data_IF_321686415408
#
_entry.id   IF_321686415408
#
_cell.length_a   1.000
_cell.length_b   1.000
_cell.length_c   1.000
_cell.angle_alpha   90.00
_cell.angle_beta   90.00
_cell.angle_gamma   90.00
#
_symmetry.space_group_name_H-M   'P 1'
#
loop_
_entity.id
_entity.type
_entity.pdbx_description
1 polymer ?
#
# COMPACT_ATOMS: atom_id res chain seq x y z
N UNK A 1 -33.58 -25.37 22.38
CA UNK A 1 -32.73 -24.86 21.90
C UNK A 1 -32.94 -24.02 21.14
N UNK A 2 -32.81 -22.61 20.97
CA UNK A 2 -33.32 -21.95 19.57
C UNK A 2 -32.39 -21.85 18.61
N UNK A 3 -32.90 -22.74 17.43
CA UNK A 3 -31.94 -23.03 16.39
C UNK A 3 -32.03 -21.17 16.03
N UNK A 4 -30.68 -20.78 15.86
CA UNK A 4 -30.25 -19.42 15.27
C UNK A 4 -30.62 -20.07 13.47
N UNK A 5 -31.57 -18.95 13.39
CA UNK A 5 -31.86 -18.82 11.53
C UNK A 5 -30.04 -19.23 10.98
N UNK A 6 -30.33 -19.88 9.65
CA UNK A 6 -28.72 -19.74 8.84
C UNK A 6 -29.04 -18.37 8.53
N UNK A 7 -27.61 -17.80 8.95
CA UNK A 7 -27.48 -16.22 8.65
C UNK A 7 -25.90 -15.90 8.43
N UNK A 8 -25.19 -15.04 7.71
CA UNK A 8 -24.16 -14.80 7.33
C UNK A 8 -24.23 -13.55 7.90
N UNK A 9 -23.33 -13.47 8.73
CA UNK A 9 -22.41 -11.86 9.14
C UNK A 9 -21.59 -11.35 8.57
N UNK A 10 -21.00 -10.23 8.10
CA UNK A 10 -20.15 -9.75 7.78
C UNK A 10 -19.42 -8.03 8.40
N UNK A 11 -18.65 -8.36 8.38
CA UNK A 11 -17.27 -7.27 9.41
C UNK A 11 -17.44 -5.91 8.55
N UNK A 12 -17.18 -5.02 9.23
CA UNK A 12 -16.36 -4.21 7.87
C UNK A 12 -14.82 -4.19 7.85
N UNK A 13 -14.44 -3.94 7.42
CA UNK A 13 -12.76 -3.93 6.85
C UNK A 13 -12.36 -3.55 8.03
N UNK A 14 -12.77 -1.77 8.07
CA UNK A 14 -11.92 -1.32 9.38
C UNK A 14 -13.06 -0.90 10.14
N UNK A 15 -12.88 -1.18 11.71
CA UNK A 15 -14.06 -0.41 12.72
C UNK A 15 -14.20 1.04 12.73
N UNK A 16 -14.75 1.68 12.70
CA UNK A 16 -15.00 3.20 12.58
C UNK A 16 -16.15 3.55 14.01
N UNK A 17 -15.36 4.54 14.70
CA UNK A 17 -16.00 4.67 15.74
C UNK A 17 -17.11 5.76 15.68
N UNK A 18 -16.93 6.67 14.49
CA UNK A 18 -18.20 7.48 13.89
C UNK A 18 -18.82 6.70 12.91
N UNK A 19 -20.18 7.67 13.09
CA UNK A 19 -21.46 7.12 11.76
C UNK A 19 -20.88 8.25 10.72
N UNK A 20 -21.85 7.33 9.73
CA UNK A 20 -21.52 8.39 8.17
C UNK A 20 -21.99 9.63 8.25
N UNK A 21 -21.60 10.69 7.93
CA UNK A 21 -21.85 12.27 7.95
C UNK A 21 -22.96 12.72 6.54
N UNK A 22 -22.89 11.55 5.47
CA UNK A 22 -23.44 11.88 4.29
C UNK A 22 -24.00 10.92 3.51
N UNK A 23 -25.26 10.80 2.68
CA UNK A 23 -25.90 10.05 1.85
C UNK A 23 -24.84 9.21 0.68
N UNK A 24 -24.11 9.65 0.27
CA UNK A 24 -22.98 9.06 -0.86
C UNK A 24 -22.29 8.05 0.23
N UNK A 25 -22.14 7.63 1.48
CA UNK A 25 -21.42 7.00 2.27
C UNK A 25 -21.59 5.30 1.74
N UNK A 26 -20.68 4.41 1.90
CA UNK A 26 -20.67 3.23 1.32
C UNK A 26 -19.84 2.31 2.69
N UNK A 27 -20.62 1.28 2.86
CA UNK A 27 -19.79 0.68 4.32
C UNK A 27 -19.19 -0.82 3.35
N UNK A 28 -17.87 -1.01 3.52
CA UNK A 28 -16.63 -1.49 3.14
C UNK A 28 -16.43 -2.88 4.03
N UNK A 29 -16.79 -3.69 3.52
CA UNK A 29 -16.36 -5.35 3.98
C UNK A 29 -15.25 -6.26 3.22
N UNK A 30 -15.47 -7.34 3.14
CA UNK A 30 -15.59 -8.48 2.59
C UNK A 30 -16.47 -9.65 2.41
N UNK A 31 -15.83 -10.70 1.58
CA UNK A 31 -17.17 -11.96 1.89
C UNK A 31 -16.22 -12.95 1.05
N UNK A 32 -16.37 -14.33 1.58
CA UNK A 32 -15.27 -15.56 1.16
C UNK A 32 -17.12 -16.09 0.47
N UNK A 33 -16.34 -16.58 -0.96
CA UNK A 33 -17.26 -17.57 -1.85
C UNK A 33 -17.82 -18.91 -0.94
N UNK A 34 -16.87 -19.51 -0.43
CA UNK A 34 -17.13 -20.58 0.45
C UNK A 34 -17.79 -20.39 1.45
N UNK A 35 -18.39 -19.14 2.23
CA UNK A 35 -19.35 -18.74 3.53
C UNK A 35 -20.57 -18.67 2.86
N UNK A 36 -20.59 -17.96 1.63
CA UNK A 36 -21.98 -17.99 0.82
C UNK A 36 -22.19 -19.01 0.59
N UNK A 37 -21.57 -20.30 -0.17
CA UNK A 37 -21.83 -21.50 -0.30
C UNK A 37 -22.70 -22.55 0.85
N UNK A 38 -22.11 -22.34 1.25
CA UNK A 38 -22.17 -23.00 3.32
C UNK A 38 -23.28 -22.14 3.62
N UNK A 39 -23.52 -20.69 4.01
CA UNK A 39 -24.79 -20.39 3.99
C UNK A 39 -26.01 -21.02 3.37
N UNK A 40 -25.54 -20.84 1.77
CA UNK A 40 -26.99 -21.28 1.45
C UNK A 40 -27.30 -22.70 1.24
N UNK A 41 -26.51 -23.70 1.47
CA UNK A 41 -26.44 -25.17 1.41
C UNK A 41 -27.69 -25.40 2.71
N UNK A 42 -27.03 -24.86 3.86
CA UNK A 42 -27.72 -24.58 5.02
C UNK A 42 -29.30 -23.91 5.06
N UNK A 43 -29.39 -22.72 4.37
CA UNK A 43 -30.54 -22.17 4.24
C UNK A 43 -31.70 -23.16 3.37
N UNK A 44 -31.13 -23.68 2.27
CA UNK A 44 -31.71 -25.12 1.69
C UNK A 44 -31.94 -26.14 2.54
N UNK A 45 -31.16 -26.23 2.97
CA UNK A 45 -31.54 -27.77 4.47
C UNK A 45 -32.63 -27.21 5.02
N UNK A 46 -32.59 -26.46 5.70
CA UNK A 46 -33.42 -26.01 6.75
C UNK A 46 -35.06 -25.18 5.84
N UNK A 47 -35.12 -25.18 5.09
CA UNK A 47 -36.59 -24.62 4.42
C UNK A 47 -36.60 -22.76 4.52
N UNK A 48 -35.50 -22.44 4.80
CA UNK A 48 -35.37 -20.70 5.49
C UNK A 48 -34.76 -19.81 4.63
N UNK A 49 -35.49 -18.97 3.87
CA UNK A 49 -34.47 -17.38 3.68
C UNK A 49 -33.13 -17.66 4.52
N UNK A 50 -32.37 -17.21 3.59
CA UNK A 50 -30.77 -16.96 4.46
C UNK A 50 -30.47 -15.17 4.26
N UNK A 51 -30.68 -14.99 5.59
CA UNK A 51 -29.98 -13.37 6.04
C UNK A 51 -28.68 -13.41 6.19
N UNK A 52 -28.68 -11.37 5.40
CA UNK A 52 -27.44 -11.44 5.52
C UNK A 52 -26.99 -10.03 6.28
N UNK A 53 -26.27 -10.03 7.58
CA UNK A 53 -26.40 -8.57 8.28
C UNK A 53 -24.89 -8.20 8.12
N UNK A 54 -25.11 -7.32 8.38
CA UNK A 54 -23.73 -6.27 8.23
C UNK A 54 -23.25 -5.41 9.80
N UNK A 55 -22.34 -5.88 10.50
CA UNK A 55 -22.23 -4.99 11.52
C UNK A 55 -21.25 -3.75 11.88
N UNK A 56 -22.24 -2.90 12.16
CA UNK A 56 -21.91 -1.20 11.97
C UNK A 56 -21.94 -0.44 11.14
N UNK A 57 -23.52 -1.00 10.08
CA UNK A 57 -23.94 -0.59 9.37
C UNK A 57 -24.85 0.58 9.35
N UNK A 58 -24.97 0.92 10.52
CA UNK A 58 -25.86 1.93 11.07
C UNK A 58 -25.66 3.75 10.09
N UNK A 59 -26.77 4.30 9.44
CA UNK A 59 -26.55 4.68 8.70
C UNK A 59 -25.90 4.65 7.16
N UNK A 60 -25.58 3.92 6.80
CA UNK A 60 -25.34 3.54 5.33
C UNK A 60 -26.38 2.93 4.56
N UNK A 61 -26.26 3.39 3.18
CA UNK A 61 -27.54 3.06 2.14
C UNK A 61 -27.34 1.79 0.63
N UNK A 62 -25.61 1.32 1.29
CA UNK A 62 -24.92 0.72 0.59
C UNK A 62 -23.75 0.32 1.01
N UNK A 63 -23.46 -0.88 0.46
CA UNK A 63 -22.25 -1.97 0.75
C UNK A 63 -21.59 -1.97 -0.33
N UNK A 64 -19.95 -2.28 -0.32
CA UNK A 64 -18.53 -2.66 -1.11
C UNK A 64 -18.21 -3.76 -0.90
N UNK A 65 -18.49 -4.95 -1.27
CA UNK A 65 -17.74 -6.09 -0.74
C UNK A 65 -16.64 -6.92 -1.34
N UNK A 66 -15.48 -6.83 -1.46
CA UNK A 66 -13.96 -7.64 -1.42
C UNK A 66 -14.79 -9.08 -1.61
N UNK A 67 -15.42 -9.45 -2.75
CA UNK A 67 -15.28 -10.98 -2.91
C UNK A 67 -14.33 -11.97 -3.10
N UNK A 68 -13.52 -12.86 -2.48
CA UNK A 68 -12.57 -13.75 -2.00
C UNK A 68 -13.02 -14.89 -2.33
N UNK A 69 -11.91 -15.78 -3.08
CA UNK A 69 -12.29 -17.46 -3.46
C UNK A 69 -10.88 -17.72 -3.04
N UNK A 70 -10.65 -19.08 -2.16
CA UNK A 70 -8.92 -19.46 -2.05
C UNK A 70 -7.78 -18.56 -1.94
N UNK A 71 -8.01 -17.41 -0.91
CA UNK A 71 -6.96 -16.22 -0.61
C UNK A 71 -7.10 -15.13 -1.24
N UNK A 72 -8.01 -15.65 -2.26
CA UNK A 72 -7.55 -14.45 -3.45
C UNK A 72 -8.75 -13.43 -3.85
N UNK A 73 -8.39 -12.29 -3.95
CA UNK A 73 -9.79 -10.90 -4.53
C UNK A 73 -10.28 -11.40 -5.83
N UNK A 74 -11.38 -11.74 -6.05
CA UNK A 74 -12.25 -11.46 -7.93
C UNK A 74 -13.05 -10.04 -8.13
N UNK A 75 -13.24 -9.47 -6.82
CA UNK A 75 -13.77 -8.19 -7.64
C UNK A 75 -14.22 -7.90 -6.26
N UNK A 76 -14.77 -7.00 -6.58
CA UNK A 76 -15.95 -5.87 -5.35
C UNK A 76 -17.45 -6.31 -5.72
N UNK A 77 -18.47 -6.30 -5.39
CA UNK A 77 -19.96 -5.88 -5.71
C UNK A 77 -20.08 -5.41 -4.43
N UNK A 78 -21.10 -4.37 -5.08
CA UNK A 78 -22.12 -3.01 -4.62
C UNK A 78 -23.39 -3.34 -4.53
N UNK A 79 -23.96 -3.31 -3.50
CA UNK A 79 -25.49 -3.67 -2.78
C UNK A 79 -25.70 -2.75 -1.91
N UNK A 80 -27.05 -2.65 -2.27
CA UNK A 80 -28.35 -2.00 -1.20
C UNK A 80 -27.82 -2.68 -0.13
N UNK A 81 -28.25 -1.57 1.25
CA UNK A 81 -28.34 -1.90 2.44
C UNK A 81 -29.35 -1.39 2.63
N UNK A 82 -30.67 -2.30 3.45
CA UNK A 82 -31.64 -2.22 4.18
C UNK A 82 -31.39 -2.36 5.83
N UNK A 83 -31.53 -1.81 7.09
CA UNK A 83 -32.08 -2.06 8.29
C UNK A 83 -30.69 -3.01 8.67
N UNK A 84 -29.23 -2.46 7.68
CA UNK A 84 -28.07 -3.23 8.52
C UNK A 84 -28.19 -4.63 7.80
N UNK A 85 -28.72 -4.92 6.67
CA UNK A 85 -28.42 -5.73 6.24
C UNK A 85 -29.19 -5.96 4.79
N UNK A 86 -27.96 -7.03 3.92
CA UNK A 86 -28.23 -6.78 2.27
C UNK A 86 -29.19 -8.56 2.12
N UNK A 87 -29.86 -7.79 0.81
CA UNK A 87 -30.53 -9.02 0.01
C UNK A 87 -29.59 -10.50 -0.05
N UNK A 88 -29.81 -11.62 0.48
CA UNK A 88 -28.91 -12.88 -0.11
C UNK A 88 -28.60 -12.96 -0.88
N UNK A 89 -29.96 -12.91 -1.28
CA UNK A 89 -30.44 -13.42 -3.13
C UNK A 89 -29.57 -12.55 -4.26
N UNK A 90 -29.50 -11.48 -4.02
CA UNK A 90 -28.41 -10.44 -4.11
C UNK A 90 -26.99 -10.52 -4.49
N UNK A 91 -26.55 -10.70 -3.55
CA UNK A 91 -25.37 -11.05 -2.90
C UNK A 91 -25.01 -12.22 -3.78
N UNK A 92 -25.74 -13.34 -3.77
CA UNK A 92 -25.12 -14.49 -4.61
C UNK A 92 -25.08 -14.77 -6.05
N UNK A 93 -26.52 -13.56 -6.69
CA UNK A 93 -26.45 -13.26 -8.01
C UNK A 93 -24.90 -12.10 -8.61
N UNK A 94 -24.94 -11.41 -7.56
CA UNK A 94 -23.91 -10.38 -8.11
C UNK A 94 -22.51 -11.31 -7.90
N UNK A 95 -22.08 -12.11 -6.99
CA UNK A 95 -21.14 -12.46 -7.05
C UNK A 95 -20.67 -13.56 -7.76
N UNK A 96 -22.08 -14.29 -8.23
CA UNK A 96 -22.16 -15.46 -9.07
C UNK A 96 -21.54 -14.48 -10.58
N UNK A 97 -21.46 -13.33 -10.63
CA UNK A 97 -21.42 -12.89 -12.20
C UNK A 97 -19.82 -12.36 -12.01
N UNK A 98 -19.33 -12.33 -11.04
CA UNK A 98 -17.72 -12.08 -11.31
C UNK A 98 -17.10 -13.41 -11.81
N UNK A 99 -16.13 -12.77 -12.27
CA UNK A 99 -15.12 -13.73 -13.38
C UNK A 99 -14.44 -14.49 -12.25
N UNK A 100 -14.62 -15.91 -12.28
CA UNK A 100 -13.43 -16.32 -11.56
C UNK A 100 -12.34 -17.07 -12.66
N UNK A 101 -11.31 -16.10 -12.52
CA UNK A 101 -10.08 -16.80 -13.61
C UNK A 101 -9.53 -17.53 -13.26
N UNK A 102 -9.28 -19.00 -13.56
CA UNK A 102 -8.31 -19.93 -12.79
C UNK A 102 -7.24 -19.58 -12.54
N UNK A 103 -6.66 -19.76 -11.44
CA UNK A 103 -5.26 -18.95 -10.84
C UNK A 103 -4.07 -20.02 -12.04
N UNK A 104 -3.43 -18.81 -12.25
CA UNK A 104 -1.72 -19.60 -12.54
C UNK A 104 -1.05 -20.29 -11.18
N UNK A 105 -1.43 -19.89 -10.24
CA UNK A 105 -1.14 -20.68 -9.03
C UNK A 105 -2.11 -20.30 -7.62
N UNK A 106 -2.51 -21.13 -7.03
CA UNK A 106 -3.23 -20.77 -5.66
C UNK A 106 -2.34 -19.90 -4.48
N UNK A 107 -2.99 -19.55 -4.28
CA UNK A 107 -2.40 -18.45 -3.33
C UNK A 107 -2.86 -19.77 -1.98
N UNK A 108 -1.73 -19.77 -1.11
CA UNK A 108 -1.67 -20.52 0.52
C UNK A 108 -2.65 -20.11 0.94
N UNK A 109 -3.52 -20.72 1.51
CA UNK A 109 -4.49 -20.52 2.36
C UNK A 109 -4.69 -21.56 3.57
N UNK A 110 -3.99 -21.76 3.78
CA UNK A 110 -3.48 -23.28 4.80
C UNK A 110 -2.57 -22.19 5.52
N UNK A 111 -2.06 -23.16 6.80
CA UNK A 111 -1.41 -22.49 7.81
C UNK A 111 0.29 -22.87 6.88
N UNK A 112 0.94 -21.87 7.06
CA UNK A 112 2.09 -22.13 5.84
C UNK A 112 2.52 -23.75 5.90
N UNK A 113 2.30 -24.13 4.98
CA UNK A 113 2.90 -26.13 5.33
C UNK A 113 4.25 -25.44 5.05
N UNK A 114 5.15 -25.99 5.85
CA UNK A 114 6.69 -25.76 5.28
C UNK A 114 7.03 -27.08 5.13
N UNK A 115 6.91 -27.04 3.46
CA UNK A 115 7.58 -28.09 2.78
C UNK A 115 8.97 -28.33 2.41
N UNK A 116 9.38 -28.79 3.31
CA UNK A 116 10.92 -28.82 2.81
C UNK A 116 12.34 -27.95 2.70
N UNK A 117 11.40 -26.56 3.69
CA UNK A 117 12.38 -25.40 3.69
C UNK A 117 11.70 -24.66 4.60
N UNK A 118 12.78 -23.72 5.45
CA UNK A 118 12.59 -22.96 6.44
C UNK A 118 12.21 -21.49 6.10
N UNK A 119 10.68 -20.82 6.25
CA UNK A 119 9.74 -20.08 5.73
C UNK A 119 10.85 -18.79 5.87
N UNK A 120 10.44 -18.14 4.43
CA UNK A 120 11.52 -16.80 4.53
C UNK A 120 11.41 -15.93 5.43
N UNK A 121 12.60 -15.43 6.26
CA UNK A 121 12.41 -14.52 6.90
C UNK A 121 11.78 -13.33 6.28
N UNK A 122 10.86 -12.62 7.10
CA UNK A 122 10.45 -10.83 6.72
C UNK A 122 10.19 -10.24 7.86
N UNK A 123 10.85 -8.64 7.72
CA UNK A 123 10.79 -7.81 9.12
C UNK A 123 10.14 -6.78 8.43
N UNK A 124 8.48 -6.67 8.84
CA UNK A 124 7.90 -5.53 8.73
C UNK A 124 8.09 -4.21 9.13
N UNK A 125 8.07 -3.43 9.01
CA UNK A 125 8.74 -1.49 8.87
C UNK A 125 7.72 -1.13 8.91
N UNK A 126 7.20 -0.33 10.04
CA UNK A 126 5.71 0.59 10.57
C UNK A 126 6.50 1.84 10.59
N UNK A 127 6.49 2.66 10.07
CA UNK A 127 6.57 3.81 10.12
C UNK A 127 5.51 5.03 10.56
N UNK A 128 6.06 5.72 11.59
CA UNK A 128 4.79 6.67 12.30
C UNK A 128 5.62 7.95 13.24
N UNK A 129 4.45 8.86 13.19
CA UNK A 129 4.90 9.84 13.83
C UNK A 129 3.46 10.48 14.46
N UNK A 130 3.89 10.75 15.92
CA UNK A 130 2.09 11.01 16.75
C UNK A 130 0.84 10.59 16.35
N UNK A 131 0.90 9.45 15.80
CA UNK A 131 -0.62 8.97 15.54
C UNK A 131 -0.67 7.57 15.98
N UNK A 132 -0.33 7.39 17.70
CA UNK A 132 -0.81 5.96 18.27
C UNK A 132 -2.20 5.55 18.09
N UNK A 133 -2.85 6.26 17.60
CA UNK A 133 -4.29 5.77 17.95
C UNK A 133 -4.41 4.55 16.55
N UNK A 134 -3.70 5.14 15.39
CA UNK A 134 -3.90 4.80 14.28
C UNK A 134 -2.35 3.34 13.73
N UNK A 135 -1.74 3.96 14.56
CA UNK A 135 -0.58 3.09 15.12
C UNK A 135 -1.23 1.34 15.99
N UNK A 136 -1.90 1.62 16.41
CA UNK A 136 -2.48 0.83 17.53
C UNK A 136 -3.56 -0.57 16.58
N UNK A 137 -4.05 0.06 15.65
CA UNK A 137 -5.26 -0.37 14.56
C UNK A 137 -3.90 -1.07 14.05
N UNK A 138 -3.27 -0.21 13.17
CA UNK A 138 -2.23 -0.92 12.53
C UNK A 138 -1.42 -2.32 13.09
N UNK A 139 -0.64 -2.27 14.02
CA UNK A 139 -0.08 -2.90 14.84
C UNK A 139 -0.60 -4.10 15.23
N UNK A 140 -2.00 -4.07 15.49
CA UNK A 140 -2.95 -5.06 16.19
C UNK A 140 -3.20 -6.38 14.81
N UNK A 141 -3.63 -5.63 13.21
CA UNK A 141 -3.80 -5.97 12.10
C UNK A 141 -2.20 -6.84 11.87
N UNK A 142 -0.82 -6.19 12.12
CA UNK A 142 0.45 -7.20 11.57
C UNK A 142 0.52 -8.32 12.28
N UNK A 143 0.04 -7.88 13.91
CA UNK A 143 0.52 -9.06 14.95
C UNK A 143 -0.45 -10.35 14.67
N UNK A 144 -1.29 -10.09 14.07
CA UNK A 144 -2.46 -11.32 14.25
C UNK A 144 -2.77 -11.86 12.31
N UNK A 145 -1.19 -10.95 11.79
CA UNK A 145 -1.04 -12.11 10.32
C UNK A 145 -0.68 -13.98 10.60
N UNK A 146 -0.99 -14.41 10.00
CA UNK A 146 -1.11 -15.62 9.64
C UNK A 146 0.30 -16.46 8.90
N UNK A 147 1.52 -15.89 10.02
CA UNK A 147 2.78 -16.00 9.06
C UNK A 147 3.79 -16.63 9.91
N UNK A 148 4.84 -17.97 10.20
CA UNK A 148 5.50 -18.23 11.22
C UNK A 148 6.63 -17.62 11.38
N UNK A 149 7.23 -16.78 10.42
CA UNK A 149 8.84 -16.27 10.70
C UNK A 149 8.65 -14.79 9.85
N UNK A 150 8.40 -13.77 10.86
CA UNK A 150 8.52 -12.48 10.84
C UNK A 150 8.68 -11.72 12.22
N UNK A 151 9.45 -10.67 12.23
CA UNK A 151 9.53 -9.43 13.25
C UNK A 151 8.78 -8.11 12.78
N UNK A 152 8.77 -7.00 13.69
CA UNK A 152 8.50 -6.14 13.26
C UNK A 152 9.09 -4.96 13.72
N UNK A 153 9.55 -4.03 13.25
CA UNK A 153 10.64 -2.33 13.37
C UNK A 153 9.64 -1.56 13.59
N UNK A 154 8.96 -0.77 14.38
CA UNK A 154 8.20 0.30 14.49
C UNK A 154 9.18 1.40 14.70
N UNK A 155 8.96 2.44 13.36
CA UNK A 155 9.91 3.36 13.47
C UNK A 155 9.17 4.45 14.23
N UNK A 156 9.66 5.21 15.16
CA UNK A 156 8.86 6.68 15.68
C UNK A 156 9.74 7.85 15.25
N UNK A 157 9.22 8.42 14.45
CA UNK A 157 9.74 9.58 13.47
C UNK A 157 9.71 10.58 13.89
N UNK A 158 10.83 11.53 14.51
CA UNK A 158 10.58 12.85 15.16
C UNK A 158 9.88 13.43 16.09
N UNK A 159 9.35 11.95 16.53
CA UNK A 159 8.01 12.36 17.69
C UNK A 159 8.17 13.62 18.85
N UNK A 160 7.12 14.07 18.91
CA UNK A 160 6.91 15.19 19.27
C UNK A 160 6.61 14.51 21.15
N UNK A 161 6.39 13.63 21.73
CA UNK A 161 6.26 13.11 22.79
C UNK A 161 6.77 11.43 22.64
N UNK A 162 6.81 10.75 24.26
CA UNK A 162 7.15 9.85 24.20
C UNK A 162 5.41 8.58 24.28
N UNK A 163 4.26 8.94 23.57
CA UNK A 163 3.54 8.24 23.40
C UNK A 163 3.15 7.09 22.86
N UNK A 164 4.12 7.04 21.71
CA UNK A 164 3.99 6.15 20.81
C UNK A 164 5.12 4.92 21.22
N UNK A 165 6.11 5.67 22.35
CA UNK A 165 7.01 4.52 22.98
C UNK A 165 6.50 3.70 24.36
N UNK A 166 5.59 4.76 25.08
CA UNK A 166 4.72 4.10 26.21
C UNK A 166 4.07 3.42 25.38
N UNK A 167 3.44 3.34 24.65
CA UNK A 167 2.44 2.04 23.67
C UNK A 167 2.95 0.82 23.14
N UNK A 168 4.10 1.24 22.70
CA UNK A 168 4.80 -0.19 21.97
C UNK A 168 5.22 -0.93 23.07
N UNK A 169 6.38 -0.24 24.04
CA UNK A 169 6.70 -0.88 25.10
C UNK A 169 5.53 -1.77 26.28
N UNK A 170 4.41 -1.21 26.10
CA UNK A 170 3.32 -1.77 26.90
C UNK A 170 2.99 -2.86 26.29
N UNK A 171 2.97 -3.21 24.76
CA UNK A 171 2.33 -4.72 24.02
C UNK A 171 3.32 -5.65 24.65
N UNK A 172 4.13 -5.44 24.80
CA UNK A 172 5.07 -7.24 25.96
C UNK A 172 5.43 -7.85 24.61
N UNK A 173 5.08 -7.43 23.42
CA UNK A 173 5.21 -8.53 22.25
C UNK A 173 6.77 -8.62 21.67
N UNK A 174 7.16 -9.97 21.46
CA UNK A 174 8.73 -10.42 21.40
C UNK A 174 8.79 -9.90 20.29
N UNK A 175 8.27 -9.93 19.45
CA UNK A 175 8.41 -9.41 17.87
C UNK A 175 8.81 -8.39 17.32
N UNK A 176 8.21 -7.33 18.56
CA UNK A 176 8.29 -5.83 17.99
C UNK A 176 9.36 -5.09 18.62
N UNK A 177 10.31 -4.60 18.03
CA UNK A 177 11.44 -3.57 18.05
C UNK A 177 10.65 -1.90 17.72
N UNK A 178 11.41 -1.94 18.97
CA UNK A 178 10.53 0.02 18.59
C UNK A 178 12.08 1.05 18.48
N UNK A 179 12.38 1.80 17.23
CA UNK A 179 13.43 2.74 16.99
C UNK A 179 12.77 4.39 16.74
N UNK A 180 13.78 4.73 17.38
CA UNK A 180 13.65 6.08 17.24
C UNK A 180 14.75 6.75 16.18
N UNK A 181 13.94 7.60 15.23
CA UNK A 181 14.77 8.42 14.00
C UNK A 181 14.19 9.95 14.65
N UNK A 182 15.09 10.54 15.35
CA UNK A 182 15.05 11.99 15.22
C UNK A 182 15.21 12.59 14.33
N UNK A 183 15.20 12.44 13.11
CA UNK A 183 15.07 13.57 11.94
C UNK A 183 13.92 13.27 11.45
N UNK A 184 12.76 14.20 11.26
CA UNK A 184 11.70 14.27 10.15
C UNK A 184 11.82 13.66 9.05
N UNK A 185 10.99 13.21 8.32
CA UNK A 185 11.14 12.62 6.92
C UNK A 185 11.17 10.58 6.96
N UNK A 186 9.83 10.43 5.95
CA UNK A 186 9.73 9.02 6.00
C UNK A 186 10.29 8.25 5.31
N UNK A 187 11.45 8.88 3.89
CA UNK A 187 12.41 8.41 3.55
C UNK A 187 13.61 7.95 4.53
N UNK A 188 13.99 8.96 5.67
CA UNK A 188 15.25 8.72 6.90
C UNK A 188 14.07 7.34 7.69
N UNK A 189 12.68 7.35 8.20
CA UNK A 189 12.37 6.06 9.21
C UNK A 189 11.95 5.30 8.51
N UNK A 190 11.96 4.95 7.23
CA UNK A 190 12.18 3.82 6.05
C UNK A 190 13.50 3.25 6.27
N UNK A 191 14.41 4.17 6.41
CA UNK A 191 16.10 4.05 6.18
C UNK A 191 16.02 3.02 7.46
N UNK A 192 15.96 3.97 8.65
CA UNK A 192 16.22 3.24 9.86
C UNK A 192 15.22 1.76 9.96
N UNK A 193 14.97 1.63 9.59
CA UNK A 193 13.51 0.18 9.76
C UNK A 193 14.14 -0.26 8.70
N UNK A 194 14.95 -0.31 7.76
CA UNK A 194 15.86 -1.34 6.67
C UNK A 194 17.48 -1.28 6.98
N UNK A 195 17.53 -0.69 7.99
CA UNK A 195 19.07 -0.43 8.04
C UNK A 195 18.75 -1.76 9.69
N UNK A 196 17.40 -1.49 10.60
CA UNK A 196 17.17 -2.67 11.70
C UNK A 196 16.63 -3.84 11.29
N UNK A 197 16.22 -3.67 9.69
CA UNK A 197 15.55 -5.22 9.34
C UNK A 197 16.66 -6.46 9.53
N UNK A 198 16.29 -7.97 9.91
CA UNK A 198 16.84 -8.90 9.78
C UNK A 198 16.36 -9.68 8.83
N UNK A 199 15.11 -9.83 8.64
CA UNK A 199 14.89 -10.12 7.49
C UNK A 199 15.33 -10.25 5.93
N UNK A 200 15.38 -11.40 5.33
CA UNK A 200 15.64 -11.19 3.88
C UNK A 200 15.17 -10.31 2.70
N UNK A 201 13.03 -10.26 3.12
CA UNK A 201 12.20 -9.60 2.88
C UNK A 201 11.83 -8.40 3.86
N UNK A 202 12.05 -7.10 3.47
CA UNK A 202 11.62 -6.47 4.48
C UNK A 202 9.80 -5.50 3.40
N UNK A 203 9.01 -5.88 4.25
CA UNK A 203 7.54 -5.37 4.42
C UNK A 203 7.27 -3.63 4.92
N UNK A 204 6.86 -3.00 4.06
CA UNK A 204 6.59 -1.79 4.23
C UNK A 204 5.07 -1.84 4.56
N UNK A 205 4.92 -1.44 5.13
CA UNK A 205 2.77 -0.73 5.57
C UNK A 205 3.24 0.66 6.61
N UNK A 206 1.77 1.31 5.88
CA UNK A 206 2.20 2.81 6.86
C UNK A 206 0.83 2.11 8.43
N UNK A 207 1.00 3.08 8.88
CA UNK A 207 0.70 3.68 10.52
C UNK A 207 -1.07 3.58 10.36
N UNK A 208 -1.67 3.92 9.16
CA UNK A 208 -3.28 4.05 9.00
C UNK A 208 -3.93 3.10 7.99
N UNK A 209 -3.06 1.73 8.54
CA UNK A 209 -3.95 0.80 7.59
C UNK A 209 -4.11 -1.00 8.50
N UNK A 210 -4.93 -1.71 7.81
CA UNK A 210 -5.35 -3.11 8.45
C UNK A 210 -4.84 -3.71 7.04
N UNK A 211 -3.92 -4.70 7.33
CA UNK A 211 -3.26 -5.48 6.59
C UNK A 211 -4.29 -7.05 6.75
N UNK A 212 -4.67 -7.76 5.43
CA UNK A 212 -5.02 -9.21 5.95
C UNK A 212 -4.02 -9.85 6.42
N UNK A 213 -5.18 -11.08 7.10
CA UNK A 213 -4.39 -11.91 8.10
C UNK A 213 -3.13 -12.45 6.94
N UNK A 214 -3.36 -13.23 5.89
CA UNK A 214 -2.96 -13.90 4.86
C UNK A 214 -1.63 -12.69 4.14
N UNK A 215 -1.29 -11.35 4.43
CA UNK A 215 -0.88 -10.63 3.62
C UNK A 215 0.57 -10.76 3.54
N UNK A 216 1.17 -11.63 4.87
CA UNK A 216 2.66 -11.57 4.38
C UNK A 216 2.68 -12.84 3.30
N UNK A 217 2.32 -14.00 3.41
CA UNK A 217 2.34 -15.10 2.92
C UNK A 217 1.90 -14.57 1.43
N UNK A 218 1.32 -13.77 0.69
CA UNK A 218 1.08 -13.05 -0.50
C UNK A 218 1.98 -12.32 -1.04
N UNK A 219 2.51 -11.78 -0.04
CA UNK A 219 3.71 -11.03 -0.25
C UNK A 219 4.80 -12.23 -0.67
N UNK A 220 5.58 -12.70 0.27
CA UNK A 220 6.55 -13.86 0.05
C UNK A 220 5.87 -14.84 -1.15
N UNK A 221 4.99 -15.39 -1.75
CA UNK A 221 4.08 -15.70 -2.83
C UNK A 221 4.69 -15.12 -4.38
N UNK A 222 4.34 -13.84 -3.59
CA UNK A 222 4.77 -13.05 -4.85
C UNK A 222 6.26 -12.71 -5.53
N UNK A 223 7.47 -13.16 -4.81
CA UNK A 223 8.67 -13.31 -4.89
C UNK A 223 9.07 -14.51 -5.46
N UNK A 224 7.75 -15.42 -5.58
CA UNK A 224 8.63 -16.84 -5.60
C UNK A 224 7.84 -17.10 -7.37
N UNK A 225 7.57 -16.03 -7.77
CA UNK A 225 7.22 -15.91 -9.56
C UNK A 225 8.25 -15.85 -10.24
N UNK A 226 9.47 -15.37 -9.30
CA UNK A 226 10.64 -15.70 -10.49
C UNK A 226 12.18 -15.06 -9.68
N UNK A 227 13.00 -15.51 -9.86
CA UNK A 227 14.36 -15.78 -9.34
C UNK A 227 15.16 -13.67 -9.54
N UNK A 228 14.65 -12.87 -10.48
CA UNK A 228 14.61 -11.78 -10.54
C UNK A 228 13.36 -10.64 -10.33
N UNK A 229 12.68 -11.34 -9.26
CA UNK A 229 11.64 -10.17 -8.96
C UNK A 229 12.32 -9.77 -7.27
N UNK A 230 12.15 -9.00 -6.75
CA UNK A 230 12.94 -7.99 -5.79
C UNK A 230 12.12 -7.00 -5.11
N UNK A 231 10.55 -6.49 -5.63
CA UNK A 231 9.74 -6.07 -5.11
C UNK A 231 8.20 -6.76 -5.57
N UNK A 232 7.51 -7.17 -4.56
CA UNK A 232 6.40 -7.07 -4.62
C UNK A 232 5.04 -6.12 -3.76
N UNK A 233 4.02 -5.59 -4.63
CA UNK A 233 3.63 -4.65 -3.72
C UNK A 233 2.20 -5.47 -3.62
N UNK A 234 0.89 -4.79 -3.46
CA UNK A 234 -0.44 -5.81 -3.33
C UNK A 234 -1.77 -4.77 -3.41
N UNK A 235 -2.90 -4.91 -3.38
CA UNK A 235 -3.76 -4.04 -3.44
C UNK A 235 -4.20 -3.36 -1.91
N UNK A 236 -4.84 -2.00 -2.65
CA UNK A 236 -4.83 -1.69 -1.52
C UNK A 236 -6.51 -0.33 -1.71
N UNK A 237 -7.18 -1.30 -1.39
CA UNK A 237 -8.82 -0.91 -1.07
C UNK A 237 -9.22 0.14 -0.34
N UNK A 238 -10.22 1.04 -0.33
CA UNK A 238 -10.83 1.81 0.47
C UNK A 238 -11.25 1.02 1.93
N UNK A 239 -10.55 0.85 3.21
CA UNK A 239 -11.32 0.41 4.55
C UNK A 239 -12.56 0.88 4.87
N UNK A 240 -13.02 2.04 4.57
CA UNK A 240 -13.93 3.18 4.74
C UNK A 240 -14.37 3.54 3.66
N UNK A 241 -15.50 4.05 3.98
CA UNK A 241 -16.20 5.41 3.10
C UNK A 241 -17.32 5.84 3.18
N UNK A 242 -16.85 6.55 4.48
CA UNK A 242 -17.79 7.74 5.64
C UNK A 242 -18.28 8.96 5.34
N UNK A 243 -17.12 9.69 4.56
CA UNK A 243 -17.14 11.17 4.10
C UNK A 243 -17.30 11.54 2.77
N UNK A 244 -17.18 12.80 2.41
CA UNK A 244 -17.07 13.04 0.74
C UNK A 244 -15.80 12.91 0.45
N UNK A 245 -14.79 13.13 1.25
CA UNK A 245 -13.46 13.49 1.18
C UNK A 245 -12.65 12.13 1.12
N UNK A 246 -13.19 10.92 1.65
CA UNK A 246 -12.87 9.54 1.96
C UNK A 246 -13.34 8.81 0.17
N UNK A 247 -14.70 9.41 -0.46
CA UNK A 247 -15.14 9.60 -1.46
C UNK A 247 -14.04 9.62 -2.99
N UNK A 248 -13.89 10.72 -2.35
CA UNK A 248 -12.83 11.23 -3.46
C UNK A 248 -11.53 10.56 -3.86
N UNK A 249 -11.08 10.27 -2.48
CA UNK A 249 -9.39 9.32 -2.58
C UNK A 249 -9.53 8.20 -3.13
N UNK A 250 -10.95 7.03 -2.56
CA UNK A 250 -11.32 5.99 -3.26
C UNK A 250 -11.55 6.33 -4.31
N UNK A 251 -12.33 7.26 -5.48
CA UNK A 251 -12.37 7.14 -7.51
C UNK A 251 -11.07 7.64 -7.99
N UNK A 252 -9.79 8.13 -7.25
CA UNK A 252 -8.97 8.67 -7.49
C UNK A 252 -7.31 7.38 -7.66
N UNK A 253 -7.63 6.46 -6.98
CA UNK A 253 -6.71 5.80 -6.65
C UNK A 253 -6.81 5.11 -7.61
N UNK A 254 -5.87 3.99 -8.79
CA UNK A 254 -6.32 3.14 -9.72
C UNK A 254 -5.65 1.64 -9.53
N UNK A 255 -5.36 1.50 -8.27
CA UNK A 255 -4.42 0.43 -7.41
C UNK A 255 -5.24 0.09 -6.49
N UNK A 256 -6.51 0.03 -6.29
CA UNK A 256 -7.82 -0.19 -5.33
C UNK A 256 -8.32 -1.80 -5.95
N UNK A 257 -8.76 -1.70 -7.63
CA UNK A 257 -9.39 -2.79 -7.65
C UNK A 257 -8.60 -3.53 -8.93
N UNK A 258 -7.17 -3.42 -8.97
CA UNK A 258 -7.34 -4.68 -9.83
C UNK A 258 -7.24 -6.20 -9.30
N UNK A 259 -8.00 -6.88 -10.07
CA UNK A 259 -7.93 -8.68 -9.12
C UNK A 259 -6.75 -9.54 -9.66
N UNK A 260 -5.97 -8.97 -11.09
CA UNK A 260 -4.89 -9.70 -11.93
C UNK A 260 -3.70 -9.37 -11.04
N UNK A 261 -2.72 -10.54 -10.84
CA UNK A 261 -1.09 -10.37 -10.57
C UNK A 261 -0.71 -9.61 -11.64
N UNK A 262 0.19 -9.26 -11.73
CA UNK A 262 1.34 -8.22 -12.39
C UNK A 262 2.32 -8.45 -12.28
N UNK A 263 3.35 -8.61 -13.81
CA UNK A 263 4.84 -8.22 -13.55
C UNK A 263 5.09 -7.51 -14.31
N UNK A 264 5.64 -6.13 -13.86
CA UNK A 264 6.85 -5.22 -14.47
C UNK A 264 7.97 -5.79 -14.65
N UNK A 265 8.62 -5.84 -16.27
CA UNK A 265 9.52 -6.20 -15.89
C UNK A 265 10.62 -4.98 -17.18
N UNK A 266 11.45 -4.48 -17.38
CA UNK A 266 12.49 -3.66 -17.52
C UNK A 266 12.40 -4.04 -19.18
N UNK A 267 12.70 -5.40 -19.20
CA UNK A 267 13.09 -6.03 -20.62
C UNK A 267 12.01 -6.24 -21.38
N UNK A 268 10.81 -6.20 -20.90
CA UNK A 268 9.22 -6.73 -21.24
C UNK A 268 8.56 -5.30 -21.14
N UNK A 269 7.97 -4.30 -21.41
CA UNK A 269 7.49 -3.30 -21.25
C UNK A 269 6.13 -3.59 -21.83
N UNK A 270 5.31 -3.09 -20.84
CA UNK A 270 4.04 -4.05 -21.14
C UNK A 270 3.13 -2.20 -21.92
N UNK A 271 1.93 -3.05 -22.83
CA UNK A 271 1.46 -2.78 -23.87
C UNK A 271 0.70 -1.14 -23.39
N UNK A 272 -0.08 -1.77 -22.17
CA UNK A 272 -0.95 -0.98 -21.53
C UNK A 272 -0.83 0.09 -20.82
N UNK A 273 0.91 0.14 -20.62
CA UNK A 273 1.08 1.55 -19.37
C UNK A 273 2.36 2.16 -20.61
N UNK A 274 1.48 3.12 -20.95
CA UNK A 274 2.39 3.64 -22.25
C UNK A 274 3.58 4.68 -22.09
N UNK A 275 3.42 4.86 -20.91
CA UNK A 275 5.02 5.69 -20.54
C UNK A 275 5.85 4.86 -19.86
N UNK A 276 5.23 3.77 -19.54
CA UNK A 276 6.83 2.76 -19.04
C UNK A 276 8.22 2.97 -19.19
N UNK A 277 9.07 3.58 -18.11
CA UNK A 277 8.82 2.39 -16.75
C UNK A 277 8.14 4.05 -15.83
N UNK A 278 7.67 5.22 -16.50
CA UNK A 278 7.40 6.22 -15.69
C UNK A 278 6.20 6.83 -15.49
N UNK A 279 4.93 5.67 -15.95
CA UNK A 279 3.69 5.52 -14.99
C UNK A 279 3.27 4.40 -13.76
N UNK A 280 3.98 5.43 -12.83
CA UNK A 280 4.01 4.35 -11.46
C UNK A 280 2.97 4.25 -10.86
N UNK A 281 1.93 4.68 -11.05
CA UNK A 281 0.52 4.23 -10.54
C UNK A 281 -0.30 2.94 -10.52
N UNK A 282 0.52 2.44 -12.01
CA UNK A 282 0.20 0.93 -11.89
C UNK A 282 1.51 0.22 -11.04
N UNK A 283 1.76 0.38 -10.32
CA UNK A 283 3.36 -0.40 -9.74
C UNK A 283 2.48 -1.08 -7.67
N UNK A 284 2.44 0.19 -7.85
CA UNK A 284 1.71 -0.11 -5.90
C UNK A 284 1.71 1.65 -5.33
N UNK A 285 1.79 1.36 -4.02
CA UNK A 285 2.09 2.39 -3.35
C UNK A 285 2.91 2.09 -1.98
N UNK A 286 3.46 2.62 -1.49
CA UNK A 286 4.19 3.04 -0.44
C UNK A 286 3.59 2.34 0.90
N UNK A 287 1.97 2.40 0.95
CA UNK A 287 1.19 1.76 1.87
C UNK A 287 1.48 0.02 2.06
N UNK A 288 1.79 -0.39 1.14
CA UNK A 288 1.62 -1.94 0.83
C UNK A 288 2.66 -2.36 -0.32
N UNK A 289 4.04 -2.67 0.06
CA UNK A 289 4.98 -3.33 -0.98
C UNK A 289 6.02 -3.73 0.40
N UNK A 290 6.53 -4.92 -0.27
CA UNK A 290 7.87 -5.70 0.04
C UNK A 290 9.00 -5.66 -0.66
N UNK A 291 9.98 -5.52 -0.51
CA UNK A 291 11.62 -5.82 -1.01
C UNK A 291 12.43 -6.53 -0.62
N UNK A 292 13.37 -6.81 -1.36
CA UNK A 292 14.43 -7.81 -1.15
C UNK A 292 15.50 -7.01 -0.56
N UNK A 293 15.82 -6.98 0.48
CA UNK A 293 16.56 -6.01 1.92
C UNK A 293 17.45 -5.41 1.43
N UNK A 294 18.93 -6.77 0.73
CA UNK A 294 19.69 -6.59 -0.72
C UNK A 294 19.83 -6.20 -1.25
N UNK A 295 19.11 -5.68 -2.01
CA UNK A 295 18.79 -5.28 -3.06
C UNK A 295 18.22 -3.70 -2.68
N UNK A 296 17.35 -3.37 -2.41
CA UNK A 296 17.11 -2.01 -1.37
C UNK A 296 18.89 -1.25 -0.84
N UNK A 297 19.27 -2.10 -0.18
CA UNK A 297 20.66 -1.39 0.11
C UNK A 297 21.96 -1.11 -1.01
N UNK A 298 21.73 -1.70 -1.73
CA UNK A 298 22.80 -2.16 -3.14
C UNK A 298 22.18 -0.66 -3.86
N UNK A 299 20.92 -0.59 -3.92
CA UNK A 299 20.48 0.57 -4.58
C UNK A 299 20.45 2.48 -3.88
N UNK A 300 20.92 1.84 -2.48
CA UNK A 300 21.42 3.37 -1.51
C UNK A 300 20.03 3.55 -0.30
N UNK A 301 18.91 2.51 -0.96
CA UNK A 301 18.18 2.91 -0.26
C UNK A 301 17.06 3.90 -0.42
N UNK A 302 16.02 4.40 0.56
CA UNK A 302 15.25 5.64 0.31
C UNK A 302 16.09 6.93 -0.18
N UNK A 303 15.64 7.79 -0.96
CA UNK A 303 15.83 8.90 -1.14
C UNK A 303 15.58 9.73 0.07
N UNK A 304 16.72 10.46 1.02
CA UNK A 304 16.17 11.15 2.02
C UNK A 304 15.08 12.55 1.52
N UNK A 305 15.62 13.13 0.25
CA UNK A 305 14.62 14.57 -0.12
C UNK A 305 13.54 14.07 -0.50
N UNK A 306 12.83 12.74 -1.11
CA UNK A 306 11.52 12.44 -1.42
C UNK A 306 10.92 11.75 0.16
N UNK A 307 9.45 11.97 0.37
CA UNK A 307 8.64 11.28 0.80
C UNK A 307 7.83 12.31 1.68
N UNK A 308 6.83 12.18 2.84
CA UNK A 308 6.07 13.10 4.10
C UNK A 308 6.91 13.21 5.07
N UNK A 309 7.06 14.75 5.22
CA UNK A 309 8.09 15.28 6.03
C UNK A 309 9.36 15.99 5.76
N UNK A 310 9.89 15.92 4.25
CA UNK A 310 10.49 16.30 3.24
C UNK A 310 9.80 17.77 2.73
N UNK A 311 10.26 18.67 2.57
CA UNK A 311 10.21 19.42 1.41
C UNK A 311 9.25 19.33 0.13
N UNK A 312 9.43 17.96 -0.50
CA UNK A 312 8.73 17.43 -1.14
C UNK A 312 7.40 16.65 -1.00
N UNK A 313 7.28 16.11 0.02
CA UNK A 313 6.05 15.59 0.42
C UNK A 313 5.42 14.81 -0.06
N UNK A 314 6.45 13.91 -0.61
CA UNK A 314 5.46 12.18 -1.56
C UNK A 314 7.69 12.11 -2.75
N UNK A 315 7.13 11.03 -3.21
CA UNK A 315 7.79 10.65 -4.59
C UNK A 315 8.36 9.21 -4.12
N UNK A 316 8.49 8.88 -2.99
CA UNK A 316 9.70 7.90 -2.38
C UNK A 316 9.48 6.75 -3.32
N UNK A 317 8.34 6.48 -3.00
CA UNK A 317 8.00 5.13 -3.39
C UNK A 317 8.09 4.63 -5.11
N UNK A 318 7.50 5.78 -5.72
CA UNK A 318 7.69 6.00 -7.04
C UNK A 318 9.24 5.90 -7.51
N UNK A 319 10.19 6.84 -6.78
CA UNK A 319 11.65 6.66 -6.78
C UNK A 319 12.11 5.03 -6.90
N UNK A 320 11.24 4.65 -5.38
CA UNK A 320 11.99 3.40 -5.19
C UNK A 320 11.76 2.28 -6.54
N UNK A 321 10.25 1.95 -6.88
CA UNK A 321 10.00 1.19 -7.77
C UNK A 321 10.48 1.33 -9.11
N UNK A 322 10.77 2.53 -9.66
CA UNK A 322 11.38 2.94 -10.90
C UNK A 322 12.96 2.46 -10.54
N UNK A 323 13.71 2.85 -9.75
CA UNK A 323 15.11 1.95 -9.26
C UNK A 323 15.18 0.87 -9.25
N UNK A 324 14.55 -0.38 -8.09
CA UNK A 324 14.25 -1.71 -8.71
C UNK A 324 13.89 -1.94 -10.47
N UNK A 325 13.06 -1.42 -10.93
CA UNK A 325 12.61 -2.12 -12.42
C UNK A 325 14.31 -1.61 -13.10
N UNK A 326 14.69 -0.06 -12.99
CA UNK A 326 15.96 0.12 -13.62
C UNK A 326 16.71 -0.95 -13.62
N UNK A 327 17.36 -1.02 -12.12
CA UNK A 327 18.00 -2.29 -12.02
C UNK A 327 18.22 -3.86 -12.49
N UNK A 328 17.02 -3.47 -13.51
CA UNK A 328 16.56 -4.81 -14.26
C UNK A 328 16.36 -5.84 -13.55
N UNK A 329 15.30 -5.88 -11.97
CA UNK A 329 14.72 -6.58 -11.08
C UNK A 329 13.70 -6.12 -11.64
N UNK A 330 12.61 -7.07 -11.40
CA UNK A 330 11.10 -7.20 -11.76
C UNK A 330 10.19 -6.83 -10.40
N UNK A 331 9.26 -5.79 -10.69
CA UNK A 331 8.28 -5.87 -9.73
C UNK A 331 6.70 -6.70 -9.51
N UNK A 332 6.16 -7.34 -8.99
CA UNK A 332 5.33 -8.00 -9.24
C UNK A 332 4.34 -7.00 -8.28
N UNK A 333 2.72 -6.77 -8.71
CA UNK A 333 1.65 -6.42 -8.44
C UNK A 333 1.21 -7.35 -7.88
N UNK A 334 1.10 -8.36 -6.68
CA UNK A 334 -0.07 -9.63 -6.24
C UNK A 334 -1.23 -8.81 -5.58
N UNK A 335 -2.05 -8.86 -6.33
CA UNK A 335 -3.67 -8.59 -5.31
C UNK A 335 -4.12 -9.57 -4.11
N UNK A 336 -3.61 -10.50 -4.17
CA UNK A 336 -3.83 -11.33 -3.13
C UNK A 336 -3.06 -11.05 -1.74
N UNK A 337 -2.09 -9.75 -1.74
CA UNK A 337 -1.60 -8.93 -0.63
C UNK A 337 -2.45 -7.84 -0.40
N UNK A 338 -3.67 -7.84 0.70
CA UNK A 338 -4.27 -7.03 0.94
C UNK A 338 -3.92 -6.55 2.04
N UNK A 339 -3.81 -4.92 1.57
CA UNK A 339 -3.99 -4.02 3.35
C UNK A 339 -5.16 -2.78 2.76
N UNK A 340 -6.19 -2.71 3.86
CA UNK A 340 -6.97 -1.73 4.00
C UNK A 340 -6.61 -0.31 4.30
N UNK A 341 -6.89 0.51 3.67
CA UNK A 341 -6.66 1.99 4.00
C UNK A 341 -7.26 2.67 4.51
N UNK A 342 -7.49 3.52 5.22
CA UNK A 342 -8.35 4.70 6.11
C UNK A 342 -7.62 6.28 5.00
N UNK A 343 -8.38 6.43 4.42
CA UNK A 343 -8.31 7.59 4.05
C UNK A 343 -8.76 8.64 5.02
N UNK A 344 -7.89 9.86 4.26
CA UNK A 344 -7.99 11.22 4.93
C UNK A 344 -9.53 11.66 4.80
N UNK A 345 -10.30 12.02 6.18
CA UNK A 345 -11.65 12.19 6.08
C UNK A 345 -12.18 13.71 6.12
N UNK A 346 -11.14 14.52 6.21
CA UNK A 346 -11.65 16.38 5.96
C UNK A 346 -11.04 16.87 4.68
N UNK A 347 -11.17 17.87 4.58
CA UNK A 347 -11.57 18.99 3.31
C UNK A 347 -9.18 18.96 3.29
N UNK A 348 -9.20 19.43 4.62
CA UNK A 348 -7.84 20.12 4.60
C UNK A 348 -6.81 19.28 4.17
N UNK A 349 -6.82 17.29 4.73
CA UNK A 349 -6.84 16.57 3.95
C UNK A 349 -6.31 16.01 3.08
N UNK A 350 -7.56 16.52 2.35
CA UNK A 350 -7.40 16.38 1.07
C UNK A 350 -6.28 17.58 0.16
N UNK A 351 -6.48 18.89 0.83
CA UNK A 351 -5.49 19.91 0.67
C UNK A 351 -3.87 19.15 0.64
N UNK A 352 -3.90 18.59 2.14
CA UNK A 352 -2.27 18.10 2.43
C UNK A 352 -2.00 17.13 1.23
N UNK A 353 -2.47 16.01 1.49
CA UNK A 353 -2.31 14.54 0.61
C UNK A 353 -2.32 15.48 -1.00
N UNK A 354 -2.87 16.10 -1.57
CA UNK A 354 -2.63 16.79 -3.30
C UNK A 354 -1.40 17.27 -3.44
N UNK A 355 -1.80 18.10 -2.32
CA UNK A 355 -0.38 19.06 -2.38
C UNK A 355 0.88 18.00 -2.70
N UNK A 356 1.11 17.31 -1.28
CA UNK A 356 2.48 15.89 -1.26
C UNK A 356 2.51 15.62 -2.57
N UNK A 357 1.50 14.56 -3.07
CA UNK A 357 1.59 14.38 -4.21
C UNK A 357 2.39 15.23 -5.36
N UNK A 358 1.21 15.89 -5.64
CA UNK A 358 1.98 17.15 -6.64
C UNK A 358 3.57 17.52 -6.00
N UNK A 359 3.85 17.91 -5.31
CA UNK A 359 5.27 18.30 -5.13
C UNK A 359 6.07 17.00 -5.22
N UNK A 360 5.92 15.76 -4.73
CA UNK A 360 6.62 14.58 -4.69
C UNK A 360 6.80 13.50 -6.28
N UNK A 361 5.90 14.37 -7.12
CA UNK A 361 6.20 14.25 -8.55
C UNK A 361 6.76 15.21 -9.24
N UNK A 362 6.78 16.48 -9.28
CA UNK A 362 7.38 16.91 -9.54
C UNK A 362 8.95 17.18 -8.97
N UNK A 363 9.10 17.06 -7.77
CA UNK A 363 10.82 16.65 -7.46
C UNK A 363 11.34 15.26 -7.95
N UNK A 364 10.06 14.23 -7.85
CA UNK A 364 10.78 12.65 -8.69
C UNK A 364 10.83 13.23 -10.77
N UNK A 365 10.41 13.87 -10.84
CA UNK A 365 10.77 14.47 -12.31
C UNK A 365 11.99 15.69 -12.11
N UNK A 366 12.08 15.84 -11.29
CA UNK A 366 13.54 16.63 -11.20
C UNK A 366 14.96 16.08 -10.99
N UNK A 367 14.03 14.92 -10.15
CA UNK A 367 15.58 13.52 -10.08
C UNK A 367 16.11 13.04 -10.95
N UNK A 368 14.52 12.76 -11.71
CA UNK A 368 14.97 11.95 -13.34
C UNK A 368 15.85 13.10 -14.18
N UNK A 369 15.19 14.41 -14.25
CA UNK A 369 15.90 15.33 -15.39
C UNK A 369 17.18 15.68 -15.22
N UNK A 370 17.92 15.52 -14.20
CA UNK A 370 19.14 16.16 -13.29
C UNK A 370 19.92 14.50 -13.93
N UNK A 371 19.80 13.54 -13.74
CA UNK A 371 20.38 12.49 -14.16
C UNK A 371 20.36 12.40 -15.68
N UNK A 372 21.63 12.37 -16.60
CA UNK A 372 21.52 12.63 -17.73
C UNK A 372 21.06 10.94 -18.58
N UNK A 373 21.06 10.21 -18.23
CA UNK A 373 21.10 8.75 -18.72
C UNK A 373 19.52 8.54 -18.44
N UNK A 374 19.10 8.98 -17.29
CA UNK A 374 17.55 9.43 -17.02
C UNK A 374 16.91 10.25 -17.78
N UNK A 375 17.34 11.24 -17.91
CA UNK A 375 16.52 12.64 -18.74
C UNK A 375 16.64 12.19 -20.29
N UNK A 376 17.65 11.44 -20.69
CA UNK A 376 17.56 11.07 -22.45
C UNK A 376 16.43 9.73 -22.37
N UNK A 377 16.68 8.39 -21.49
CA UNK A 377 15.32 7.55 -21.57
C UNK A 377 13.96 8.36 -20.99
N UNK A 378 13.54 9.43 -20.47
CA UNK A 378 12.24 9.62 -20.66
C UNK A 378 11.85 10.56 -21.86
N UNK A 379 12.83 11.31 -22.12
CA UNK A 379 12.49 12.03 -23.61
C UNK A 379 12.26 11.15 -25.22
N UNK A 380 13.11 10.06 -24.80
CA UNK A 380 12.96 9.15 -26.31
C UNK A 380 11.50 8.14 -26.06
N UNK A 381 11.06 8.08 -24.54
CA UNK A 381 10.26 7.14 -24.23
C UNK A 381 9.06 8.27 -24.61
N UNK A 382 9.00 9.49 -24.41
CA UNK A 382 7.80 10.92 -24.46
C UNK A 382 8.01 10.61 -26.17
N UNK A 383 9.04 10.93 -26.94
CA UNK A 383 8.77 10.89 -28.80
C UNK A 383 8.33 9.98 -29.04
N UNK A 384 9.09 8.42 -28.33
CA UNK A 384 8.44 7.11 -29.41
C UNK A 384 6.98 6.91 -28.60
N UNK A 385 6.36 7.42 -28.06
CA UNK A 385 4.98 6.94 -27.56
C UNK A 385 4.28 8.39 -27.13
N UNK A 386 4.54 9.30 -28.24
CA UNK A 386 3.96 11.10 -28.75
C UNK A 386 2.24 10.72 -28.21
N UNK A 387 1.89 9.47 -29.55
CA UNK A 387 0.12 9.50 -29.24
C UNK A 387 -0.40 8.97 -28.15
N UNK A 388 0.46 8.36 -27.23
CA UNK A 388 0.54 7.83 -25.75
C UNK A 388 0.35 8.57 -24.59
N UNK A 389 1.55 9.47 -24.85
CA UNK A 389 1.68 10.71 -24.08
C UNK A 389 0.67 11.61 -24.14
N UNK A 390 0.31 12.08 -25.80
CA UNK A 390 -0.81 12.90 -25.67
C UNK A 390 -2.61 12.31 -24.92
N UNK A 391 -2.50 10.86 -25.09
CA UNK A 391 -3.44 10.63 -24.54
C UNK A 391 -3.87 10.35 -22.93
N UNK A 392 -2.38 10.03 -22.37
CA UNK A 392 -1.94 10.49 -20.82
C UNK A 392 -2.31 11.60 -20.64
N UNK A 393 -1.40 12.83 -20.80
CA UNK A 393 -1.86 14.22 -21.12
C UNK A 393 -3.65 14.67 -20.71
N UNK A 394 -4.10 14.41 -21.62
CA UNK A 394 -5.88 14.38 -21.38
C UNK A 394 -6.69 13.56 -20.58
N UNK A 395 -6.48 12.22 -20.46
CA UNK A 395 -6.80 11.58 -19.42
C UNK A 395 -6.51 12.59 -18.17
N UNK A 396 -4.89 12.34 -17.58
CA UNK A 396 -4.98 13.09 -16.70
C UNK A 396 -5.61 14.79 -16.51
N UNK A 397 -5.78 15.45 -17.24
CA UNK A 397 -6.33 16.41 -17.51
C UNK A 397 -7.74 16.25 -17.04
N UNK A 398 -8.40 15.44 -17.35
CA UNK A 398 -9.73 15.08 -16.83
C UNK A 398 -10.47 14.01 -15.42
N UNK A 399 -9.00 13.39 -15.05
CA UNK A 399 -8.77 13.41 -13.74
C UNK A 399 -8.85 13.90 -12.82
N UNK A 400 -8.39 15.52 -13.27
CA UNK A 400 -7.85 16.89 -12.07
C UNK A 400 -9.39 17.31 -11.83
N UNK A 401 -10.49 17.10 -12.48
CA UNK A 401 -11.40 17.64 -12.14
C UNK A 401 -12.45 16.63 -10.68
N UNK A 402 -13.20 17.34 -9.92
CA UNK A 402 -13.47 16.35 -8.97
C UNK A 402 -15.00 15.64 -9.69
N UNK A 403 -15.29 14.65 -9.24
CA UNK A 403 -16.76 14.00 -9.55
C UNK A 403 -17.54 15.20 -9.34
N UNK A 404 -18.63 15.44 -9.88
CA UNK A 404 -19.91 16.49 -10.20
C UNK A 404 -20.59 16.57 -8.23
N UNK A 405 -20.67 14.85 -8.54
CA UNK A 405 -21.35 14.80 -7.03
C UNK A 405 -21.00 15.01 -6.45
N UNK A 406 -19.45 15.28 -6.03
CA UNK A 406 -18.67 15.26 -4.98
C UNK A 406 -17.83 16.91 -5.25
N UNK A 407 -17.91 17.36 -5.88
CA UNK A 407 -17.74 18.43 -6.27
C UNK A 407 -18.04 19.85 -5.26
N UNK A 408 -19.10 19.99 -4.43
CA UNK A 408 -19.33 21.21 -4.06
C UNK A 408 -18.70 20.82 -2.15
N UNK A 409 -18.55 19.38 -1.77
CA UNK A 409 -18.20 18.81 -0.75
C UNK A 409 -16.44 19.00 -0.94
N UNK A 410 -15.57 19.69 -1.82
CA UNK A 410 -14.07 19.43 -2.03
C UNK A 410 -13.54 20.89 -2.00
N UNK A 411 -11.99 21.08 -1.71
CA UNK A 411 -11.78 22.21 -1.31
C UNK A 411 -11.63 23.18 -3.33
N UNK A 412 -12.27 24.12 -3.13
CA UNK A 412 -12.09 24.94 -4.44
C UNK A 412 -10.64 25.01 -5.28
N UNK A 413 -10.72 25.02 -6.44
CA UNK A 413 -9.69 24.64 -6.79
C UNK A 413 -8.33 23.61 -6.78
N UNK A 414 -9.10 22.65 -6.45
CA UNK A 414 -7.84 21.20 -5.98
C UNK A 414 -7.57 21.00 -7.26
N UNK A 415 -7.81 20.92 -8.67
CA UNK A 415 -6.83 20.69 -9.78
C UNK A 415 -5.82 21.71 -9.89
N UNK A 416 -5.95 22.44 -9.87
CA UNK A 416 -4.83 23.52 -10.23
C UNK A 416 -3.80 24.09 -8.79
N UNK A 417 -4.45 23.65 -7.85
CA UNK A 417 -3.38 23.41 -6.50
C UNK A 417 -2.35 21.99 -6.55
N UNK A 418 -3.43 20.96 -6.97
CA UNK A 418 -2.14 19.93 -7.31
C UNK A 418 -1.24 20.30 -8.65
N UNK A 419 -1.41 20.57 -9.72
CA UNK A 419 -0.40 21.06 -10.94
C UNK A 419 0.26 22.30 -10.66
N UNK A 420 0.47 23.26 -9.37
CA UNK A 420 1.03 24.23 -9.05
C UNK A 420 1.91 23.14 -8.34
N UNK A 421 1.36 22.77 -7.49
CA UNK A 421 2.51 21.88 -6.54
C UNK A 421 4.09 21.32 -7.30
N UNK A 422 3.08 20.39 -8.40
CA UNK A 422 4.12 19.94 -9.37
C UNK A 422 5.06 20.45 -10.31
N UNK A 423 4.95 22.06 -10.67
CA UNK A 423 5.73 23.20 -10.90
C UNK A 423 7.02 23.55 -9.73
N UNK A 424 6.33 23.43 -8.36
CA UNK A 424 6.86 23.63 -7.41
C UNK A 424 7.89 22.62 -7.15
N UNK A 425 7.94 21.09 -7.49
CA UNK A 425 8.42 19.95 -7.22
C UNK A 425 10.18 20.04 -6.95
N UNK A 426 10.81 20.86 -8.11
CA UNK A 426 12.34 20.93 -8.42
C UNK A 426 12.77 21.75 -7.37
N UNK A 427 12.06 22.62 -6.75
CA UNK A 427 12.83 24.03 -6.10
C UNK A 427 12.32 22.99 -4.40
N UNK A 428 11.28 22.62 -4.17
CA UNK A 428 11.24 21.76 -3.29
C UNK A 428 12.65 20.42 -2.59
N UNK A 429 12.46 19.90 -3.86
CA UNK A 429 13.62 19.05 -4.24
C UNK A 429 15.51 19.55 -3.77
N UNK A 430 15.42 20.79 -4.55
CA UNK A 430 16.46 21.63 -3.87
C UNK A 430 16.54 22.13 -2.96
N UNK A 431 15.77 22.13 -2.30
CA UNK A 431 15.51 23.02 -0.52
C UNK A 431 15.48 21.85 -0.05
N UNK A 432 15.26 20.63 -0.29
CA UNK A 432 15.65 18.81 0.85
C UNK A 432 17.29 18.61 0.69
N UNK A 433 17.80 18.88 -0.32
CA UNK A 433 19.16 18.91 -1.02
C UNK A 433 20.04 20.10 0.09
N UNK A 434 19.47 20.54 0.17
CA UNK A 434 20.35 21.74 1.02
C UNK A 434 20.35 21.54 2.64
N UNK A 435 19.14 20.94 3.16
CA UNK A 435 18.90 20.53 4.24
C UNK A 435 19.83 19.19 4.77
N UNK A 436 21.17 18.97 3.78
CA UNK A 436 21.54 17.39 4.13
C UNK A 436 20.60 16.42 3.56
N UNK A 437 20.00 16.13 3.39
CA UNK A 437 19.20 14.97 2.61
C UNK A 437 19.57 14.35 1.78
N UNK A 438 20.89 12.76 2.57
CA UNK A 438 21.07 11.83 1.56
C UNK A 438 20.44 11.26 0.04
N UNK A 439 20.99 11.05 -0.62
CA UNK A 439 20.60 10.30 -1.73
C UNK A 439 20.15 9.24 -1.95
N UNK A 440 21.52 8.63 -1.32
CA UNK A 440 21.73 7.38 -0.74
C UNK A 440 22.47 6.86 0.20
N UNK A 441 21.94 6.61 1.14
CA UNK A 441 22.37 6.73 3.03
C UNK A 441 23.11 5.27 3.20
N UNK A 442 22.97 4.14 1.99
CA UNK A 442 23.41 2.77 2.28
C UNK A 442 24.66 2.86 1.37
N UNK A 443 25.15 4.01 0.12
CA UNK A 443 26.05 3.46 -0.59
C UNK A 443 26.98 3.95 0.10
N UNK A 444 28.02 3.31 0.40
CA UNK A 444 29.24 3.88 0.97
C UNK A 444 30.29 5.13 0.20
N UNK A 445 30.27 6.28 0.74
CA UNK A 445 31.21 7.07 0.04
C UNK A 445 32.40 6.50 -0.59
N UNK A 446 32.58 6.69 -1.61
CA UNK A 446 33.95 6.61 -2.90
C UNK A 446 35.25 7.09 -1.69
N UNK A 447 35.29 7.26 -0.80
CA UNK A 447 36.24 7.19 -0.80
C UNK A 447 36.00 6.87 1.43
N UNK A 448 36.57 6.05 1.47
CA UNK A 448 37.32 5.43 2.86
C UNK A 448 37.54 3.71 2.90
N UNK A 449 37.49 2.71 1.86
CA UNK A 449 38.02 1.70 2.30
C UNK A 449 39.58 1.22 1.86
N UNK A 450 40.86 2.39 2.00
CA UNK A 450 41.59 1.90 1.86
C UNK A 450 42.00 2.57 2.84
N UNK A 451 43.39 1.85 4.42
CA UNK A 451 43.86 1.57 5.45
C UNK A 451 42.66 1.58 6.51
N UNK A 452 42.65 0.24 7.00
CA UNK A 452 42.79 -0.30 8.41
C UNK A 452 42.54 -1.45 8.49
N UNK A 453 42.98 -2.73 7.31
CA UNK A 453 43.10 -4.23 8.07
C UNK A 453 44.59 -4.44 7.68
N UNK A 454 45.51 -3.69 8.54
CA UNK A 454 46.88 -4.15 8.48
C UNK A 454 47.46 -3.65 9.79
N UNK A 455 47.56 -5.40 10.74
CA UNK A 455 48.85 -5.30 11.33
C UNK A 455 48.02 -5.67 13.10
N UNK A 456 47.65 -7.20 13.04
CA UNK A 456 48.09 -7.86 14.75
C UNK A 456 49.14 -8.96 13.81
N UNK A 457 50.53 -8.88 14.28
CA UNK A 457 51.47 -9.93 14.23
C UNK A 457 51.19 -10.35 15.43
N UNK A 458 50.88 -11.93 15.38
CA UNK A 458 50.43 -12.70 16.72
C UNK A 458 52.35 -12.96 16.77
N UNK A 459 52.46 -12.54 18.12
CA UNK A 459 54.01 -13.30 18.80
C UNK A 459 53.74 -14.01 19.91
N UNK A 460 53.67 -14.93 20.55
CA UNK A 460 54.17 -15.08 21.86
C UNK A 460 54.56 -16.44 21.70
N UNK A 461 55.54 -17.35 22.01
CA UNK A 461 55.49 -17.53 23.78
C UNK A 461 57.06 -16.83 23.99
#
# INVERSE_FOLDING_TARGET
MTSSAPGLTLHPALDSPERPDWEGAVWIGEVWIDAIEEAHRHGRAAGTPVGCRLTGAEGYSRARLLVRAAGRPLGFVEIEVSEGSVNFGELRRRVAGLRVTEPDRPVRTGPARVAEGRAVPVTVVVCTRDRVSMLETALRSVLAVDYPSFDVVVVDNAPRTDATWNYVLGLADPRVRLIREPLPGLSRARNTGLSAATGDIVAFTDDDVVVDRHWLSALVDGFARGPSVSCVSGMVPAGEIRTPAQAYFDRRVGWSDSTDARVFDWARPPDDVPLFPFTVRCYGTGANFAVERDVVRRLGGFDEALGAGAPTGGGEDIDMFFRILRSRRQLVHDPAAIVWHRHRADREGILVQSRGYGLGLGAWLAKIAIDPEMATLAATTAARRSGAFVRHLRASSKETAPPANLAEFLPPRLGSTTVRSIVKGPWAYRSARREGRSPAPFREPDALRQTAISHHPIGEP
#
